data_IF_305070369327
#
_entry.id   IF_305070369327
#
_cell.length_a   1.000
_cell.length_b   1.000
_cell.length_c   1.000
_cell.angle_alpha   90.00
_cell.angle_beta   90.00
_cell.angle_gamma   90.00
#
_symmetry.space_group_name_H-M   'P 1'
#
loop_
_entity.id
_entity.type
_entity.pdbx_description
1 polymer ?
#
# COMPACT_ATOMS: atom_id res chain seq x y z
N UNK A 1 16.84 12.61 2.00
CA UNK A 1 16.42 12.80 1.98
C UNK A 1 16.76 12.58 1.42
N UNK A 2 16.48 12.34 1.36
CA UNK A 2 16.62 12.65 1.06
C UNK A 2 15.97 12.09 0.73
N UNK A 3 15.52 12.79 0.81
CA UNK A 3 14.97 12.69 0.35
C UNK A 3 14.35 12.28 0.52
N UNK A 4 14.87 12.17 1.14
CA UNK A 4 13.68 11.79 0.79
C UNK A 4 13.68 11.06 0.51
N UNK A 5 13.71 10.96 0.87
CA UNK A 5 13.13 10.14 0.69
C UNK A 5 12.43 9.24 -0.33
N UNK A 6 12.95 9.84 -0.89
CA UNK A 6 12.50 9.33 -2.21
C UNK A 6 13.14 7.95 -2.02
N UNK A 7 12.27 6.90 -2.13
CA UNK A 7 12.39 5.95 -2.14
C UNK A 7 13.14 6.27 -3.42
N UNK A 8 14.18 5.50 -3.77
CA UNK A 8 14.84 5.52 -4.61
C UNK A 8 14.58 3.64 -5.22
N UNK A 9 13.71 3.77 -6.12
CA UNK A 9 13.20 2.52 -6.67
C UNK A 9 15.21 2.22 -7.59
N UNK A 10 15.63 1.27 -7.29
CA UNK A 10 16.74 0.94 -7.50
C UNK A 10 16.91 0.12 -8.72
N UNK A 11 17.46 1.06 -9.99
CA UNK A 11 16.83 0.82 -11.37
C UNK A 11 17.80 -0.69 -11.68
N UNK A 12 18.63 -0.90 -11.27
CA UNK A 12 19.61 -1.94 -11.40
C UNK A 12 18.97 -3.12 -11.12
N UNK A 13 17.78 -3.64 -10.29
CA UNK A 13 17.44 -4.32 -10.07
C UNK A 13 17.68 -4.86 -8.51
N UNK A 14 18.86 -4.45 -8.06
CA UNK A 14 19.03 -5.37 -6.82
C UNK A 14 17.91 -5.30 -5.82
N UNK A 15 17.26 -4.02 -5.45
CA UNK A 15 16.19 -3.47 -4.80
C UNK A 15 14.86 -3.18 -5.72
N UNK A 16 15.08 -3.99 -6.61
CA UNK A 16 13.95 -3.72 -7.81
C UNK A 16 12.90 -4.14 -7.07
N UNK A 17 11.54 -2.99 -6.27
CA UNK A 17 10.79 -3.98 -5.64
C UNK A 17 9.09 -3.87 -6.74
N UNK A 18 7.75 -3.91 -6.57
CA UNK A 18 7.17 -3.58 -7.19
C UNK A 18 6.20 -3.16 -6.76
N UNK A 19 5.07 -2.25 -7.21
CA UNK A 19 4.72 -1.41 -6.50
C UNK A 19 3.32 -2.18 -6.57
N UNK A 20 2.26 -2.23 -5.55
CA UNK A 20 1.12 -3.21 -5.52
C UNK A 20 0.50 -2.27 -4.55
N UNK A 21 -1.26 -2.15 -5.43
CA UNK A 21 -1.73 -1.34 -4.40
C UNK A 21 -3.20 -2.15 -4.61
N UNK A 22 -3.57 -1.92 -3.25
CA UNK A 22 -4.79 -3.17 -2.49
C UNK A 22 -5.95 -2.57 -2.11
N UNK A 23 -6.91 -2.85 -2.63
CA UNK A 23 -8.45 -2.57 -2.39
C UNK A 23 -8.27 -3.15 -1.28
N UNK A 24 -9.01 -2.69 -0.13
CA UNK A 24 -9.18 -3.46 1.03
C UNK A 24 -10.79 -3.55 1.61
N UNK A 25 -11.49 -4.18 1.47
CA UNK A 25 -13.11 -4.32 2.05
C UNK A 25 -12.96 -5.04 3.20
N UNK A 26 -14.03 -3.67 4.11
CA UNK A 26 -13.54 -4.19 6.39
C UNK A 26 -15.06 -4.39 6.51
N UNK A 27 -15.36 -4.73 7.82
CA UNK A 27 -16.27 -5.34 8.41
C UNK A 27 -16.06 -4.22 9.41
N UNK A 28 -17.13 -3.77 10.51
CA UNK A 28 -16.80 -2.79 11.90
C UNK A 28 -15.22 -1.81 11.40
N UNK A 29 -15.90 -0.92 10.69
CA UNK A 29 -14.83 0.30 10.40
C UNK A 29 -14.42 0.71 11.47
N UNK A 30 -15.25 1.05 12.58
CA UNK A 30 -14.46 1.60 13.49
C UNK A 30 -13.59 0.67 14.43
N UNK A 31 -14.06 -0.39 14.56
CA UNK A 31 -12.98 -1.36 14.78
C UNK A 31 -11.71 -1.97 14.17
N UNK A 32 -11.71 -1.53 13.30
CA UNK A 32 -10.73 -1.87 12.12
C UNK A 32 -9.72 -0.84 12.23
N UNK A 33 -10.10 0.70 11.91
CA UNK A 33 -9.07 1.62 11.43
C UNK A 33 -8.56 1.69 12.48
N UNK A 34 -8.69 1.62 13.69
CA UNK A 34 -7.22 2.32 14.28
C UNK A 34 -6.34 0.77 14.81
N UNK A 35 -6.90 -0.45 14.42
CA UNK A 35 -6.12 -1.49 14.48
C UNK A 35 -5.31 -1.65 13.10
N UNK A 36 -5.46 -1.13 11.67
CA UNK A 36 -5.29 -1.27 10.46
C UNK A 36 -3.60 -0.06 10.79
N UNK A 37 -3.85 0.97 11.26
CA UNK A 37 -3.30 1.89 11.54
C UNK A 37 -2.19 1.86 12.10
N UNK A 38 -2.61 0.82 12.88
CA UNK A 38 -1.57 0.82 14.09
C UNK A 38 -0.63 -0.69 13.39
N UNK A 39 -1.11 -1.38 12.69
CA UNK A 39 -0.68 -2.29 11.78
C UNK A 39 0.45 -1.73 10.90
N UNK A 40 0.04 -1.31 10.03
CA UNK A 40 0.57 -0.51 9.20
C UNK A 40 2.12 0.13 9.57
N UNK A 41 1.94 0.56 10.98
CA UNK A 41 3.45 1.15 11.03
C UNK A 41 4.67 0.59 11.31
N UNK A 42 4.11 -0.96 11.46
CA UNK A 42 5.52 -2.20 11.77
C UNK A 42 5.61 -2.60 10.11
N UNK A 43 5.12 -2.79 9.17
CA UNK A 43 5.55 -2.59 8.10
C UNK A 43 5.87 -1.73 7.02
N UNK A 44 7.35 -1.86 6.75
CA UNK A 44 7.91 -0.70 6.38
C UNK A 44 7.46 -0.82 4.42
N UNK A 45 7.04 -2.13 4.20
CA UNK A 45 6.71 -2.12 3.13
C UNK A 45 5.48 -1.60 2.07
N UNK A 46 4.53 -1.15 3.57
CA UNK A 46 3.55 -0.47 3.30
C UNK A 46 3.83 1.35 3.40
N UNK A 47 3.58 1.79 2.07
CA UNK A 47 4.03 2.96 1.91
C UNK A 47 2.73 3.89 1.99
N UNK A 48 1.50 3.72 1.74
CA UNK A 48 0.68 4.78 1.78
C UNK A 48 -0.69 4.23 2.18
N UNK A 49 -1.78 4.58 2.49
CA UNK A 49 -3.28 3.53 3.45
C UNK A 49 -3.73 5.49 3.73
N UNK A 50 -4.83 4.75 2.54
CA UNK A 50 -6.21 5.76 2.47
C UNK A 50 -7.66 5.29 3.18
N UNK A 51 -8.35 5.90 3.60
CA UNK A 51 -9.42 5.42 4.13
C UNK A 51 -10.24 6.45 2.37
N UNK A 52 -11.27 5.68 1.40
CA UNK A 52 -11.62 5.83 0.65
C UNK A 52 -13.32 6.40 0.91
N UNK A 53 -13.83 6.48 -0.12
CA UNK A 53 -15.20 6.01 -0.79
C UNK A 53 -15.14 5.66 -1.61
N UNK A 54 -16.30 4.45 -2.19
CA UNK A 54 -16.26 3.85 -2.87
C UNK A 54 -16.67 2.29 -3.12
N UNK A 55 -16.15 1.61 -3.60
CA UNK A 55 -15.97 0.05 -3.39
C UNK A 55 -15.19 -0.82 -2.30
N UNK A 56 -14.26 -0.39 -2.04
CA UNK A 56 -13.20 -0.46 -0.92
C UNK A 56 -13.48 0.25 0.24
N UNK A 57 -12.97 -0.08 1.03
CA UNK A 57 -12.78 0.64 2.66
C UNK A 57 -11.33 1.64 2.00
N UNK A 58 -10.27 0.68 2.07
CA UNK A 58 -9.29 1.80 2.14
C UNK A 58 -8.41 1.17 0.78
N UNK A 59 -7.38 1.82 0.68
CA UNK A 59 -6.73 1.58 -0.96
C UNK A 59 -5.12 2.09 0.40
N UNK A 60 -4.34 0.57 -0.11
CA UNK A 60 -2.72 0.53 0.65
C UNK A 60 -2.13 0.25 -0.38
N UNK A 61 -1.68 1.77 -0.71
CA UNK A 61 -0.04 1.29 -1.60
C UNK A 61 1.12 0.59 -0.85
N UNK A 62 1.19 -0.28 -1.27
CA UNK A 62 2.91 -1.42 -0.86
C UNK A 62 4.23 -1.30 -1.93
N UNK A 63 5.02 -1.70 -1.68
CA UNK A 63 6.26 -1.54 -2.45
C UNK A 63 7.13 -3.13 -1.88
N UNK A 64 6.92 -3.81 -2.84
CA UNK A 64 7.20 -5.11 -2.57
C UNK A 64 8.25 -5.74 -3.57
N UNK A 65 9.57 -6.68 -2.88
CA UNK A 65 10.26 -7.39 -4.06
C UNK A 65 9.57 -8.13 -4.56
N UNK A 66 8.71 -8.97 -4.03
CA UNK A 66 8.34 -10.21 -4.82
C UNK A 66 6.83 -10.72 -4.66
N UNK A 67 6.16 -11.18 -5.43
CA UNK A 67 4.94 -11.65 -5.20
C UNK A 67 4.89 -12.69 -3.93
N UNK A 68 5.71 -13.26 -3.21
CA UNK A 68 6.11 -13.64 -2.17
C UNK A 68 5.72 -12.97 -1.45
N UNK A 69 6.90 -12.24 -1.25
CA UNK A 69 6.69 -10.89 0.39
C UNK A 69 5.25 -10.70 0.18
N UNK A 70 4.62 -10.25 -1.24
CA UNK A 70 3.37 -9.51 -0.94
C UNK A 70 2.34 -10.64 -0.43
N UNK A 71 2.20 -11.56 -0.96
CA UNK A 71 1.43 -12.42 -0.49
C UNK A 71 1.51 -12.59 1.14
N UNK A 72 2.50 -12.92 1.51
CA UNK A 72 3.22 -13.24 3.41
C UNK A 72 2.75 -12.18 3.53
N UNK A 73 2.78 -10.67 3.33
CA UNK A 73 2.12 -9.34 3.75
C UNK A 73 0.75 -9.59 4.06
N UNK A 74 -0.04 -10.35 2.78
CA UNK A 74 -1.37 -9.98 2.78
C UNK A 74 -2.08 -10.99 3.62
N UNK A 75 -1.39 -12.27 3.85
CA UNK A 75 -1.36 -12.90 4.62
C UNK A 75 -1.98 -13.06 6.21
N UNK A 76 -0.37 -12.10 6.74
CA UNK A 76 -0.53 -11.73 7.81
C UNK A 76 -1.80 -9.93 8.49
N UNK A 77 -1.56 -9.69 7.70
CA UNK A 77 -2.80 -8.25 7.78
C UNK A 77 -3.95 -8.89 7.86
N UNK A 78 -4.56 -10.03 7.17
CA UNK A 78 -5.38 -11.17 7.19
C UNK A 78 -5.79 -11.68 8.82
N UNK A 79 -4.87 -12.01 8.92
CA UNK A 79 -4.55 -13.23 10.05
C UNK A 79 -4.42 -11.80 11.66
N UNK A 80 -4.16 -10.99 11.49
CA UNK A 80 -3.79 -10.28 12.31
C UNK A 80 -4.62 -9.07 12.49
N UNK A 81 -5.58 -8.42 11.09
CA UNK A 81 -6.80 -8.19 11.56
C UNK A 81 -7.83 -8.80 11.13
N UNK A 82 -8.82 -9.06 11.47
CA UNK A 82 -9.87 -10.09 11.28
C UNK A 82 -10.44 -9.46 10.65
N UNK A 83 -10.99 -8.01 10.59
CA UNK A 83 -11.81 -7.21 9.96
C UNK A 83 -11.56 -6.52 8.45
N UNK A 84 -10.33 -7.59 7.93
CA UNK A 84 -10.81 -7.11 6.47
C UNK A 84 -11.36 -8.77 5.95
N UNK A 85 -12.04 -8.23 5.01
CA UNK A 85 -12.98 -9.19 4.48
C UNK A 85 -12.58 -9.64 3.15
N UNK A 86 -11.48 -8.95 2.54
CA UNK A 86 -11.75 -9.00 0.84
C UNK A 86 -10.02 -8.11 1.35
N UNK A 87 -9.02 -8.86 0.06
CA UNK A 87 -8.25 -7.83 -0.66
C UNK A 87 -7.91 -8.07 -1.91
N UNK A 88 -8.34 -6.86 -3.06
CA UNK A 88 -7.62 -6.86 -4.25
C UNK A 88 -7.08 -6.08 -4.63
N UNK A 89 -5.82 -6.82 -5.00
CA UNK A 89 -4.56 -6.32 -5.83
C UNK A 89 -4.18 -5.93 -7.11
N UNK A 90 -3.77 -5.25 -7.29
CA UNK A 90 -3.29 -4.59 -8.25
C UNK A 90 -2.16 -4.57 -8.77
N UNK A 91 -1.28 -5.03 -9.54
CA UNK A 91 0.60 -4.43 -9.45
C UNK A 91 0.76 -3.76 -10.37
N UNK A 92 0.97 -2.80 -10.17
CA UNK A 92 1.64 -1.90 -11.29
C UNK A 92 2.65 -2.09 -12.43
N UNK A 93 2.08 -1.89 -13.15
CA UNK A 93 2.97 -2.71 -14.64
C UNK A 93 4.12 -1.82 -14.81
N UNK A 94 3.34 -0.62 -15.24
CA UNK A 94 3.74 1.07 -15.91
C UNK A 94 3.35 1.87 -14.97
N UNK A 95 4.34 2.64 -14.36
CA UNK A 95 3.72 4.13 -13.84
C UNK A 95 4.07 5.05 -14.52
N UNK A 96 2.64 5.03 -15.47
CA UNK A 96 2.42 5.97 -17.02
C UNK A 96 2.76 7.45 -16.65
N UNK A 97 2.62 8.10 -15.27
CA UNK A 97 2.87 8.89 -14.91
C UNK A 97 3.00 9.05 -13.06
N UNK A 98 4.30 10.15 -12.70
CA UNK A 98 4.22 9.87 -11.47
C UNK A 98 4.51 10.93 -10.63
N UNK A 99 4.27 12.38 -11.28
CA UNK A 99 4.63 13.74 -11.18
C UNK A 99 3.64 14.08 -9.63
N UNK A 100 4.78 14.42 -8.87
CA UNK A 100 4.51 15.00 -7.86
C UNK A 100 4.13 16.66 -7.35
N UNK A 101 4.08 16.63 -9.37
CA UNK A 101 4.31 18.60 -8.65
C UNK A 101 2.97 18.79 -8.88
N UNK A 102 2.69 19.96 -8.13
CA UNK A 102 1.08 20.56 -8.16
C UNK A 102 1.18 21.82 -8.76
N UNK A 103 -0.28 21.78 -10.10
CA UNK A 103 0.29 22.77 -10.72
C UNK A 103 -0.22 24.32 -10.02
N UNK A 104 0.38 25.25 -10.62
CA UNK A 104 -0.06 26.60 -9.79
C UNK A 104 -1.11 27.36 -10.59
N UNK A 105 -2.13 27.58 -9.82
CA UNK A 105 -3.33 28.25 -10.06
C UNK A 105 -3.53 29.58 -10.14
N UNK A 106 -3.90 29.92 -11.66
CA UNK A 106 -3.13 31.67 -11.93
C UNK A 106 -4.65 32.23 -11.32
#
# INVERSE_FOLDING_TARGET
GVAAGVAIVDPQGVGQRRQCIAGIELKDNYGALPRIRAWVQKEPEVQQLFYVTGAVDLVMVILSKSVKEYDALSARLMAEVPQVIRMTTNVVIDAMKSDLYVPVDE
#
